data_IF_072125800897
#
_entry.id   IF_072125800897
#
_cell.length_a   1.000
_cell.length_b   1.000
_cell.length_c   1.000
_cell.angle_alpha   90.00
_cell.angle_beta   90.00
_cell.angle_gamma   90.00
#
_symmetry.space_group_name_H-M   'P 1'
#
loop_
_entity.id
_entity.type
_entity.pdbx_description
1 polymer ?
#
# COMPACT_ATOMS: atom_id res chain seq x y z
N UNK A 1 2.30 -2.01 -11.44
CA UNK A 1 2.17 -0.84 -10.67
C UNK A 1 1.23 -0.90 -9.97
N UNK A 2 1.23 -0.77 -8.97
CA UNK A 2 0.18 -1.12 -7.30
C UNK A 2 0.07 0.09 -6.56
N UNK A 3 -1.28 1.00 -6.35
CA UNK A 3 -1.43 2.27 -5.99
C UNK A 3 -1.87 2.15 -4.54
N UNK A 4 -1.87 3.04 -4.58
CA UNK A 4 -2.38 3.19 -2.75
C UNK A 4 -4.08 3.63 -2.74
N UNK A 5 -4.37 2.26 -1.53
CA UNK A 5 -5.45 2.74 -1.07
C UNK A 5 -5.78 3.01 0.54
N UNK A 6 -6.82 3.51 1.00
CA UNK A 6 -6.88 3.88 2.62
C UNK A 6 -7.78 2.31 3.03
N UNK A 7 -8.30 2.14 1.97
CA UNK A 7 -9.22 0.30 2.30
C UNK A 7 -8.46 -0.37 1.09
N UNK A 8 -7.46 -1.08 1.60
CA UNK A 8 -6.67 -1.46 0.09
C UNK A 8 -7.58 -3.00 0.14
N UNK A 9 -6.81 -3.99 -0.71
CA UNK A 9 -7.58 -5.09 -0.98
C UNK A 9 -6.39 -6.20 -1.26
N UNK A 10 -4.75 -6.04 -0.72
CA UNK A 10 -3.36 -6.60 -0.61
C UNK A 10 -2.31 -5.74 0.92
N UNK A 11 -2.22 -6.78 1.19
CA UNK A 11 -1.10 -6.72 2.41
C UNK A 11 0.16 -6.94 2.20
N UNK A 12 1.14 -6.41 2.69
CA UNK A 12 2.65 -6.56 2.31
C UNK A 12 3.42 -7.39 3.27
N UNK A 13 3.79 -8.51 2.82
CA UNK A 13 4.38 -9.51 3.85
C UNK A 13 5.70 -9.75 3.27
N UNK A 14 7.09 -9.82 4.17
CA UNK A 14 8.22 -9.65 4.01
C UNK A 14 8.50 -11.24 4.10
N UNK A 15 9.45 -11.74 2.69
CA UNK A 15 9.51 -13.18 2.30
C UNK A 15 11.43 -13.46 2.67
N UNK A 16 11.49 -14.96 2.57
CA UNK A 16 13.00 -14.82 2.36
C UNK A 16 12.64 -16.48 2.05
N UNK A 17 13.30 -16.08 0.54
CA UNK A 17 13.99 -17.91 -0.13
C UNK A 17 15.28 -17.79 -0.53
N UNK A 18 15.63 -18.84 0.35
CA UNK A 18 17.07 -19.36 0.19
C UNK A 18 17.80 -18.76 0.65
N UNK A 19 17.43 -18.02 2.22
CA UNK A 19 18.40 -16.66 3.10
C UNK A 19 18.63 -15.65 2.29
N UNK A 20 17.96 -15.05 1.60
CA UNK A 20 18.62 -13.58 1.47
C UNK A 20 18.08 -12.75 2.31
N UNK A 21 19.33 -11.54 2.84
CA UNK A 21 19.16 -10.63 3.60
C UNK A 21 19.59 -9.16 3.16
N UNK A 22 18.77 -8.02 2.99
CA UNK A 22 17.50 -8.26 3.28
C UNK A 22 16.17 -9.16 2.70
N UNK A 23 15.20 -9.43 3.83
CA UNK A 23 13.90 -10.07 3.11
C UNK A 23 13.68 -9.16 1.64
N UNK A 24 12.99 -10.05 1.08
CA UNK A 24 12.17 -9.83 -0.52
C UNK A 24 10.62 -9.15 0.22
N UNK A 25 10.14 -8.19 -0.53
CA UNK A 25 8.59 -7.97 0.02
C UNK A 25 7.87 -9.14 -0.86
N UNK A 26 6.50 -9.23 -0.62
CA UNK A 26 5.53 -9.70 -1.35
C UNK A 26 4.36 -9.30 -0.67
N UNK A 27 3.08 -9.06 -2.53
CA UNK A 27 1.86 -9.03 -1.77
C UNK A 27 0.81 -10.05 -1.71
N UNK A 28 0.06 -10.19 -1.08
CA UNK A 28 -1.04 -10.81 -0.20
C UNK A 28 -2.19 -10.50 -0.27
N UNK A 29 -3.30 -11.18 -0.94
CA UNK A 29 -4.65 -10.81 -0.75
C UNK A 29 -5.30 -10.61 0.49
N UNK A 30 -6.02 -9.70 0.86
CA UNK A 30 -6.87 -9.67 2.09
C UNK A 30 -8.04 -10.57 1.96
N UNK A 31 -8.90 -10.14 1.01
CA UNK A 31 -9.75 -11.17 0.91
C UNK A 31 -9.81 -11.59 -0.97
N UNK A 32 -11.19 -12.32 -1.39
CA UNK A 32 -11.28 -12.43 -2.80
C UNK A 32 -11.12 -11.58 -3.38
N UNK A 33 -10.06 -11.12 -4.69
CA UNK A 33 -10.33 -10.17 -5.93
C UNK A 33 -11.02 -10.78 -6.71
N UNK A 34 -12.08 -10.05 -7.10
CA UNK A 34 -13.02 -10.03 -8.23
C UNK A 34 -12.12 -9.57 -9.82
N UNK A 35 -12.26 -10.08 -10.52
CA UNK A 35 -11.72 -9.84 -12.31
C UNK A 35 -12.22 -8.26 -12.69
N UNK A 36 -11.16 -7.95 -12.54
CA UNK A 36 -10.64 -6.33 -13.21
C UNK A 36 -11.06 -5.12 -11.91
N UNK A 37 -10.71 -5.91 -10.76
CA UNK A 37 -10.68 -4.59 -9.65
C UNK A 37 -9.11 -4.64 -9.29
N UNK A 38 -9.12 -3.15 -9.26
CA UNK A 38 -8.03 -2.71 -8.73
C UNK A 38 -6.94 -3.43 -7.90
N UNK A 39 -5.63 -3.35 -7.71
CA UNK A 39 -5.26 -3.90 -6.58
C UNK A 39 -4.62 -2.74 -5.72
N UNK A 40 -4.41 -2.97 -4.46
CA UNK A 40 -4.19 -1.42 -3.69
C UNK A 40 -3.71 -2.11 -2.60
N UNK A 41 -2.58 -1.36 -1.82
CA UNK A 41 -2.06 -1.58 -0.80
C UNK A 41 -1.98 -0.03 0.20
N UNK A 42 -1.58 -0.17 1.37
CA UNK A 42 -1.06 1.06 2.37
C UNK A 42 -0.05 1.15 1.59
N UNK A 43 0.20 2.12 1.63
CA UNK A 43 1.98 2.56 1.49
C UNK A 43 2.68 3.06 2.60
N UNK A 44 1.58 3.33 3.69
CA UNK A 44 2.39 3.57 5.34
C UNK A 44 1.21 4.23 5.98
N UNK A 45 1.67 4.68 7.17
CA UNK A 45 1.04 5.42 8.11
C UNK A 45 1.14 7.07 8.47
N UNK A 46 2.65 7.30 7.57
CA UNK A 46 2.73 8.52 8.35
C UNK A 46 2.40 9.63 7.24
N UNK A 47 1.59 10.69 7.38
CA UNK A 47 1.08 12.03 6.89
C UNK A 47 2.05 12.79 7.72
N UNK A 48 2.43 13.39 6.45
CA UNK A 48 2.96 14.90 6.22
C UNK A 48 2.38 15.51 5.51
N UNK A 49 1.17 16.61 5.70
CA UNK A 49 0.46 17.74 5.41
C UNK A 49 1.06 18.01 4.22
N UNK A 50 1.93 18.67 4.78
CA UNK A 50 3.13 19.46 3.80
C UNK A 50 3.52 19.33 2.59
N UNK A 51 3.67 17.89 2.89
CA UNK A 51 4.72 17.10 1.70
C UNK A 51 3.33 15.92 0.70
N UNK A 52 2.44 15.17 1.94
CA UNK A 52 1.56 14.26 1.13
C UNK A 52 0.96 14.85 0.22
N UNK A 53 0.85 13.88 -1.40
CA UNK A 53 -0.16 14.24 -1.99
C UNK A 53 -1.16 13.81 -2.03
N UNK A 54 -2.29 14.55 -2.44
CA UNK A 54 -4.12 14.26 -1.77
C UNK A 54 -4.46 13.02 -2.56
N UNK A 55 -4.92 12.53 -1.75
CA UNK A 55 -5.35 10.62 -2.11
C UNK A 55 -6.74 10.63 -2.67
N UNK A 56 -6.85 10.05 -3.65
CA UNK A 56 -7.52 9.88 -4.41
C UNK A 56 -8.17 8.32 -4.80
N UNK A 57 -8.06 7.61 -3.38
CA UNK A 57 -8.47 6.09 -3.40
C UNK A 57 -9.84 6.32 -3.69
N UNK A 58 -10.69 7.17 -3.33
CA UNK A 58 -12.42 7.15 -3.24
C UNK A 58 -12.77 6.01 -1.93
N UNK A 59 -12.03 5.39 -1.64
CA UNK A 59 -12.84 4.76 -0.27
C UNK A 59 -13.32 5.84 0.72
N UNK A 60 -14.46 5.25 1.71
CA UNK A 60 -15.21 5.88 2.55
C UNK A 60 -14.59 6.26 3.86
N UNK A 61 -13.20 5.66 3.96
CA UNK A 61 -12.59 5.96 4.98
C UNK A 61 -11.04 6.34 4.31
N UNK A 62 -11.02 7.37 3.12
CA UNK A 62 -9.90 8.01 2.75
C UNK A 62 -9.70 8.94 3.91
N UNK A 63 -8.24 9.24 4.45
CA UNK A 63 -7.35 9.94 4.98
C UNK A 63 -6.94 11.28 4.65
N UNK A 64 -7.43 11.82 3.39
CA UNK A 64 -7.15 12.69 2.13
C UNK A 64 -6.30 12.93 1.93
N UNK A 65 -5.00 12.42 2.32
CA UNK A 65 -3.45 12.40 1.75
C UNK A 65 -2.64 10.50 1.55
N UNK A 66 -2.17 11.05 1.01
CA UNK A 66 -1.21 9.55 0.62
C UNK A 66 -0.09 9.58 1.78
N UNK A 67 0.27 8.75 2.41
CA UNK A 67 1.31 8.49 3.02
C UNK A 67 2.72 9.38 2.69
N UNK A 68 3.33 9.86 3.10
CA UNK A 68 4.80 10.38 2.93
C UNK A 68 6.04 9.53 3.27
N UNK A 69 6.15 8.68 2.22
CA UNK A 69 8.11 8.32 2.76
C UNK A 69 8.45 9.16 2.12
N UNK A 70 9.46 9.76 2.93
CA UNK A 70 10.98 10.25 2.47
C UNK A 70 12.13 9.23 2.37
N UNK A 71 11.69 8.67 1.33
CA UNK A 71 12.99 8.34 0.54
C UNK A 71 14.57 9.08 0.43
N UNK A 72 15.05 9.12 1.71
CA UNK A 72 16.38 9.03 1.61
C UNK A 72 17.47 8.58 0.39
#
# INVERSE_FOLDING_TARGET
FINHSCNPNLHIVPIRIDQPTPPRLAFFTLREIQGNEELSYSYGTTIDEKHSKPCRCSSSSCTGFMPYQQTD
#
